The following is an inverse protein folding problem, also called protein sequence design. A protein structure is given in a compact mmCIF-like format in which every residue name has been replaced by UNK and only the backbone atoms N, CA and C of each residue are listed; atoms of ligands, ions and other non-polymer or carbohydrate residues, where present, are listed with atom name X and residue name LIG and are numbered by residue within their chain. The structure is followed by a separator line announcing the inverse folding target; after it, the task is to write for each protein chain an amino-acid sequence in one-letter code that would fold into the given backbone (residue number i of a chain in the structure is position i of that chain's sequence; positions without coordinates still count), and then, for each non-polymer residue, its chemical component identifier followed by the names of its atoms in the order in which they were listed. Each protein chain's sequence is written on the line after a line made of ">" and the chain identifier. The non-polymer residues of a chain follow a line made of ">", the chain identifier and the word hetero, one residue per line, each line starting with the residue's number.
data_IF_605574310034
#
_entry.id   IF_605574310034
#
_cell.length_a   1.000
_cell.length_b   1.000
_cell.length_c   1.000
_cell.angle_alpha   90.00
_cell.angle_beta   90.00
_cell.angle_gamma   90.00
#
_symmetry.space_group_name_H-M   'P 1'
#
loop_
_entity.id
_entity.type
_entity.pdbx_description
1 polymer ?
#
# COMPACT_ATOMS: atom_id res chain seq x y z
N UNK A 1 4.57 20.06 16.59
CA UNK A 1 6.09 19.24 16.11
C UNK A 1 5.09 18.50 14.83
N UNK A 2 4.01 17.81 15.27
CA UNK A 2 3.81 16.46 14.06
C UNK A 2 3.39 16.76 12.81
N UNK A 3 2.33 18.11 12.88
CA UNK A 3 1.77 18.01 11.80
C UNK A 3 2.47 18.82 10.50
N UNK A 4 3.58 19.27 10.76
CA UNK A 4 4.69 20.09 9.71
C UNK A 4 5.85 18.33 9.19
N UNK A 5 5.68 17.88 10.35
CA UNK A 5 6.16 16.14 9.68
C UNK A 5 5.21 15.67 8.70
N UNK A 6 4.40 15.31 9.35
CA UNK A 6 3.23 14.70 8.69
C UNK A 6 3.55 15.30 6.98
N UNK A 7 3.65 16.06 6.98
CA UNK A 7 3.16 17.49 5.46
C UNK A 7 4.17 17.10 4.73
N UNK A 8 5.58 17.49 5.40
CA UNK A 8 7.14 17.25 4.52
C UNK A 8 6.96 15.41 4.21
N UNK A 9 6.44 14.74 5.22
CA UNK A 9 6.36 13.21 4.33
C UNK A 9 5.51 12.60 3.45
N UNK A 10 4.25 13.37 3.50
CA UNK A 10 3.18 13.42 2.68
C UNK A 10 3.53 14.20 1.05
N UNK A 11 4.36 14.91 0.95
CA UNK A 11 4.63 15.80 0.36
C UNK A 11 5.94 15.50 -0.65
N UNK A 12 6.60 14.61 0.10
CA UNK A 12 7.77 13.58 0.00
C UNK A 12 7.68 12.35 -0.88
N UNK A 13 6.54 11.57 -0.40
CA UNK A 13 5.88 10.68 -1.42
C UNK A 13 5.34 10.96 -2.39
N UNK A 14 4.33 12.41 -2.53
CA UNK A 14 3.83 12.87 -3.48
C UNK A 14 4.60 13.43 -4.60
N UNK A 15 5.54 14.06 -3.92
CA UNK A 15 6.66 14.62 -5.36
C UNK A 15 7.73 13.35 -5.85
N UNK A 16 8.10 12.62 -5.10
CA UNK A 16 8.77 10.74 -5.27
C UNK A 16 8.15 10.29 -6.28
N UNK A 17 6.67 10.11 -5.99
CA UNK A 17 6.16 9.12 -7.39
C UNK A 17 5.82 10.44 -8.77
N UNK A 18 5.54 11.61 -8.24
CA UNK A 18 5.66 12.64 -9.70
C UNK A 18 7.13 12.70 -10.28
N UNK A 19 8.42 12.80 -9.75
CA UNK A 19 9.56 12.20 -10.27
C UNK A 19 9.66 11.08 -11.05
N UNK A 20 8.74 9.98 -10.45
CA UNK A 20 9.26 8.72 -10.99
C UNK A 20 8.10 8.41 -12.25
N UNK A 21 7.46 8.91 -12.10
CA UNK A 21 6.31 9.00 -13.30
C UNK A 21 6.93 9.69 -14.19
N UNK A 22 7.37 10.73 -14.14
CA UNK A 22 8.49 11.46 -15.26
C UNK A 22 9.77 10.57 -15.83
N UNK A 23 10.18 9.85 -14.77
CA UNK A 23 11.49 9.32 -15.44
C UNK A 23 11.08 7.73 -16.46
N UNK A 24 10.34 6.95 -15.75
CA UNK A 24 9.87 6.06 -16.12
C UNK A 24 8.46 5.95 -16.27
N UNK A 25 7.80 6.51 -17.70
CA UNK A 25 6.47 6.68 -17.98
C UNK A 25 6.20 5.29 -17.94
N UNK A 26 6.60 4.91 -19.00
CA UNK A 26 6.48 2.90 -18.99
C UNK A 26 5.86 2.34 -17.82
N UNK A 27 6.37 2.41 -16.99
CA UNK A 27 6.11 1.41 -15.74
C UNK A 27 4.50 2.35 -14.92
N UNK A 28 4.08 3.02 -15.26
CA UNK A 28 2.93 3.79 -14.89
C UNK A 28 1.47 3.58 -16.01
N UNK A 29 1.84 2.43 -17.19
CA UNK A 29 1.03 2.50 -17.45
C UNK A 29 0.17 1.57 -17.33
N UNK A 30 -1.15 1.39 -16.53
CA UNK A 30 -1.94 0.94 -15.65
C UNK A 30 -3.06 0.40 -16.59
N UNK A 31 -2.72 -0.58 -17.66
CA UNK A 31 -3.54 -0.87 -18.47
C UNK A 31 -4.95 -1.79 -17.51
N UNK A 32 -6.03 -1.53 -17.58
CA UNK A 32 -7.17 -1.77 -17.62
C UNK A 32 -8.02 -1.22 -15.81
N UNK A 33 -7.06 -0.92 -15.48
CA UNK A 33 -7.57 -0.45 -14.55
C UNK A 33 -8.72 0.76 -14.27
N UNK A 34 -10.22 0.77 -13.80
CA UNK A 34 -11.17 2.60 -14.18
C UNK A 34 -10.73 3.09 -12.72
N UNK A 35 -10.89 4.05 -12.67
CA UNK A 35 -10.56 5.40 -11.85
C UNK A 35 -11.45 4.77 -10.49
N UNK A 36 -12.91 4.47 -11.00
CA UNK A 36 -13.53 3.64 -10.15
C UNK A 36 -12.84 2.93 -9.02
N UNK A 37 -12.34 2.29 -9.57
CA UNK A 37 -11.59 1.08 -8.95
C UNK A 37 -10.70 1.42 -7.59
N UNK A 38 -9.55 2.26 -8.13
CA UNK A 38 -8.35 3.07 -7.88
C UNK A 38 -9.43 3.77 -6.51
N UNK A 39 -10.32 4.51 -6.75
CA UNK A 39 -10.96 5.19 -5.51
C UNK A 39 -11.43 4.14 -4.46
N UNK A 40 -12.17 3.29 -4.86
CA UNK A 40 -12.70 2.36 -4.06
C UNK A 40 -11.58 1.52 -3.36
N UNK A 41 -10.34 1.21 -3.87
CA UNK A 41 -9.37 0.26 -3.11
C UNK A 41 -8.71 1.43 -2.16
N UNK A 42 -8.26 2.76 -2.77
CA UNK A 42 -7.88 3.46 -1.75
C UNK A 42 -8.88 4.06 -0.64
N UNK A 43 -10.12 3.81 -0.25
CA UNK A 43 -10.96 4.10 0.69
C UNK A 43 -10.63 2.53 1.31
N UNK A 44 -10.98 1.13 1.27
CA UNK A 44 -10.72 -0.17 1.66
C UNK A 44 -9.00 -0.05 2.30
N UNK A 45 -8.31 -0.06 1.70
CA UNK A 45 -6.79 0.59 1.73
C UNK A 45 -6.74 1.01 3.54
N UNK A 46 -7.31 2.59 3.21
CA UNK A 46 -7.68 3.80 4.23
C UNK A 46 -7.78 2.84 5.28
N UNK A 47 -9.45 2.37 5.25
CA UNK A 47 -9.86 1.63 6.61
C UNK A 47 -9.33 0.82 6.87
N UNK A 48 -8.97 -0.09 6.37
CA UNK A 48 -7.98 -1.40 6.34
C UNK A 48 -6.68 -1.25 7.75
N UNK A 49 -6.01 0.01 7.34
CA UNK A 49 -5.33 0.64 7.61
C UNK A 49 -5.23 1.28 8.97
N UNK A 50 -6.15 2.08 9.22
CA UNK A 50 -7.01 2.32 10.47
C UNK A 50 -7.50 1.18 11.66
N UNK A 51 -8.25 -0.26 10.74
CA UNK A 51 -8.46 -1.08 11.65
C UNK A 51 -7.26 -1.88 12.55
N UNK A 52 -6.33 -2.26 11.15
CA UNK A 52 -4.81 -3.11 12.00
C UNK A 52 -4.16 -1.99 12.42
N UNK A 53 -4.25 -0.29 13.23
CA UNK A 53 -3.73 0.03 13.82
C UNK A 53 -2.18 0.88 13.27
N UNK A 54 -2.07 0.64 11.82
CA UNK A 54 -0.95 0.92 11.15
C UNK A 54 -0.89 -0.27 9.83
N UNK A 55 -0.40 0.44 8.85
CA UNK A 55 -0.12 -0.01 7.78
C UNK A 55 0.85 -1.31 7.67
N UNK A 56 0.90 -1.94 6.49
CA UNK A 56 1.91 -2.53 6.16
C UNK A 56 3.14 -2.69 6.41
N UNK A 57 3.80 -1.22 5.77
CA UNK A 57 4.76 -0.61 5.69
C UNK A 57 5.50 -0.47 7.26
N UNK A 58 4.55 0.58 7.82
CA UNK A 58 4.73 0.67 9.45
C UNK A 58 5.05 -0.26 10.38
N UNK A 59 4.27 -1.66 10.27
CA UNK A 59 4.56 -2.76 10.82
C UNK A 59 5.64 -3.56 10.18
N UNK A 60 5.93 -3.35 8.83
CA UNK A 60 7.15 -4.30 8.40
C UNK A 60 8.57 -3.19 8.62
N UNK A 61 8.85 -2.06 8.65
CA UNK A 61 9.64 -1.44 7.95
C UNK A 61 10.22 -0.77 9.90
N UNK A 62 9.10 -0.27 10.97
CA UNK A 62 9.73 0.19 12.41
C UNK A 62 9.20 -1.02 13.03
N UNK A 63 8.13 -1.66 12.88
CA UNK A 63 7.63 -3.32 13.60
C UNK A 63 8.75 -4.29 13.71
N UNK A 64 9.12 -4.45 12.63
CA UNK A 64 9.79 -5.64 12.61
C UNK A 64 11.46 -5.37 13.18
N UNK A 65 11.97 -4.25 12.66
CA UNK A 65 13.18 -3.95 13.38
C UNK A 65 13.11 -2.87 14.98
N UNK A 66 12.17 -3.38 15.67
CA UNK A 66 11.90 -3.32 16.70
C UNK A 66 11.38 -4.98 17.48
N UNK A 67 11.90 -5.81 16.75
CA UNK A 67 11.41 -7.20 17.27
C UNK A 67 10.05 -7.43 17.51
N UNK A 68 9.08 -7.12 17.30
CA UNK A 68 7.59 -6.84 17.80
C UNK A 68 7.17 -8.06 17.18
N UNK A 69 6.82 -9.00 17.54
CA UNK A 69 5.84 -10.82 17.72
C UNK A 69 4.79 -9.84 16.65
N UNK A 70 3.49 -9.11 17.44
CA UNK A 70 2.61 -8.12 17.13
C UNK A 70 2.55 -7.98 15.65
N UNK A 71 3.90 -6.96 15.39
CA UNK A 71 4.28 -6.73 14.02
C UNK A 71 4.37 -7.37 13.14
N UNK A 72 5.41 -8.68 13.15
CA UNK A 72 5.95 -9.78 12.54
C UNK A 72 4.43 -10.59 12.04
N UNK A 73 3.21 -10.80 12.92
CA UNK A 73 2.41 -11.31 13.17
C UNK A 73 1.58 -10.83 11.72
N UNK A 74 1.11 -9.49 12.01
CA UNK A 74 0.65 -8.50 11.44
C UNK A 74 1.01 -8.50 9.75
N UNK A 75 2.34 -8.26 9.58
CA UNK A 75 2.74 -7.99 8.01
C UNK A 75 2.71 -9.63 7.69
N UNK A 76 3.08 -10.86 8.29
CA UNK A 76 2.87 -11.86 7.74
C UNK A 76 0.92 -12.41 7.46
N UNK A 77 -0.16 -11.47 8.05
CA UNK A 77 -1.23 -11.72 7.63
C UNK A 77 -1.35 -10.62 6.64
N UNK A 78 -0.72 -9.37 6.62
CA UNK A 78 -0.94 -8.92 5.37
C UNK A 78 -1.01 -9.20 4.18
N UNK A 79 0.49 -9.79 4.10
CA UNK A 79 1.28 -10.54 3.06
C UNK A 79 0.50 -11.65 2.40
N UNK A 80 -0.17 -12.47 3.04
CA UNK A 80 -0.32 -13.78 2.80
C UNK A 80 -1.87 -13.50 2.42
N UNK A 81 -2.32 -12.83 2.86
CA UNK A 81 -3.94 -12.13 2.09
C UNK A 81 -3.65 -11.15 0.84
N UNK A 82 -2.78 -10.85 0.55
CA UNK A 82 -2.28 -9.91 -0.78
C UNK A 82 -2.08 -11.16 -1.81
N UNK A 83 -1.41 -11.48 -1.21
CA UNK A 83 -1.22 -12.70 -2.18
C UNK A 83 -2.16 -13.66 -2.57
N UNK A 84 -2.81 -14.40 -1.83
CA UNK A 84 -4.02 -15.02 -2.01
C UNK A 84 -5.31 -13.79 -2.94
N UNK A 85 -5.12 -12.80 -2.24
CA UNK A 85 -6.26 -12.19 -3.10
C UNK A 85 -5.91 -11.45 -4.80
N UNK A 86 -3.99 -11.73 -4.73
CA UNK A 86 -4.41 -11.30 -6.47
C UNK A 86 -4.23 -12.88 -7.09
N UNK A 87 -4.12 -14.05 -6.38
CA UNK A 87 -3.92 -15.31 -6.93
C UNK A 87 -5.45 -15.81 -6.84
N UNK A 88 -6.10 -14.98 -6.59
CA UNK A 88 -8.03 -15.71 -6.66
C UNK A 88 -8.09 -14.23 -8.01
N UNK A 89 -7.72 -13.50 -7.81
CA UNK A 89 -8.04 -12.67 -8.99
C UNK A 89 -7.33 -12.86 -10.61
N UNK A 90 -6.04 -12.79 -10.14
CA UNK A 90 -5.41 -13.70 -11.30
C UNK A 90 -5.82 -15.11 -12.41
N UNK A 91 -6.21 -16.16 -10.86
CA UNK A 91 -6.73 -17.45 -11.58
C UNK A 91 -7.72 -17.42 -11.77
N UNK A 92 -9.03 -17.21 -10.90
CA UNK A 92 -10.25 -17.98 -10.87
C UNK A 92 -11.29 -16.68 -11.77
N UNK A 93 -10.48 -15.20 -11.48
CA UNK A 93 -11.77 -13.92 -11.50
C UNK A 93 -10.88 -13.74 -13.18
N UNK A 94 -10.05 -14.41 -13.76
CA UNK A 94 -9.62 -14.20 -15.34
C UNK A 94 -8.69 -12.83 -15.47
N UNK A 95 -8.09 -12.65 -14.39
CA UNK A 95 -7.73 -10.72 -14.75
C UNK A 95 -8.26 -9.95 -14.78
N UNK A 96 -9.54 -9.64 -14.15
CA UNK A 96 -10.19 -8.23 -14.28
C UNK A 96 -9.42 -7.23 -14.10
#
# INVERSE_FOLDING_TARGET
>A
GDTLWRILFFLGIFSGALVCYHLYPTAFEIAGLSPARLVIAGILVGFGTRMGNGCTSGHGVCGISRFSLRSISATLVFMAFGALTIGIVRHVLGGV
#
